data_IF_140737956409
#
_entry.id   IF_140737956409
#
_cell.length_a   1.000
_cell.length_b   1.000
_cell.length_c   1.000
_cell.angle_alpha   90.00
_cell.angle_beta   90.00
_cell.angle_gamma   90.00
#
_symmetry.space_group_name_H-M   'P 1'
#
loop_
_entity.id
_entity.type
_entity.pdbx_description
1 polymer ?
#
# COMPACT_ATOMS: atom_id res chain seq x y z
N UNK A 1 -13.48 35.49 0.32
CA UNK A 1 -14.18 33.86 0.16
C UNK A 1 -12.84 32.86 -0.51
N UNK A 2 -11.71 32.57 0.06
CA UNK A 2 -10.20 32.25 -0.70
C UNK A 2 -11.10 31.00 -1.57
N UNK A 3 -11.02 30.13 -2.32
CA UNK A 3 -10.99 29.28 -2.94
C UNK A 3 -10.04 28.22 -2.60
N UNK A 4 -10.34 27.56 -1.53
CA UNK A 4 -9.60 25.89 -1.06
C UNK A 4 -9.06 25.68 -2.64
N UNK A 5 -7.76 25.64 -3.54
CA UNK A 5 -7.25 24.74 -4.45
C UNK A 5 -6.90 23.61 -3.21
N UNK A 6 -7.66 22.47 -3.94
CA UNK A 6 -7.64 20.95 -3.31
C UNK A 6 -6.36 21.09 -4.53
N UNK A 7 -5.21 20.51 -3.63
CA UNK A 7 -3.90 20.00 -4.52
C UNK A 7 -4.00 18.78 -5.29
N UNK A 8 -4.64 18.66 -7.01
CA UNK A 8 -4.72 17.42 -7.53
C UNK A 8 -3.54 16.69 -7.64
N UNK A 9 -2.52 16.93 -6.95
CA UNK A 9 -1.50 15.73 -6.26
C UNK A 9 -1.98 15.16 -5.71
N UNK A 10 -2.61 15.57 -4.36
CA UNK A 10 -2.56 15.25 -3.04
C UNK A 10 -3.73 14.01 -3.15
N UNK A 11 -4.70 14.27 -4.64
CA UNK A 11 -6.04 13.14 -4.67
C UNK A 11 -5.45 11.96 -5.31
N UNK A 12 -4.16 12.16 -6.45
CA UNK A 12 -3.93 11.00 -7.44
C UNK A 12 -2.35 10.60 -6.88
N UNK A 13 -2.28 10.77 -5.32
CA UNK A 13 -0.70 10.05 -4.37
C UNK A 13 -0.88 8.85 -4.39
N UNK A 14 -0.46 8.31 -5.31
CA UNK A 14 0.22 6.60 -5.40
C UNK A 14 1.29 7.20 -4.37
N UNK A 15 0.55 6.66 -2.81
CA UNK A 15 1.49 6.67 -1.57
C UNK A 15 2.91 5.86 -1.70
N UNK A 16 2.52 4.94 -2.78
CA UNK A 16 3.83 3.93 -3.03
C UNK A 16 4.52 4.08 -4.41
N UNK A 17 5.67 4.65 -4.91
CA UNK A 17 6.59 3.52 -5.46
C UNK A 17 6.69 3.85 -7.12
N UNK A 18 7.82 3.60 -7.95
CA UNK A 18 7.80 3.81 -8.98
C UNK A 18 6.98 2.57 -9.79
N UNK A 19 6.14 2.95 -11.22
CA UNK A 19 5.18 2.06 -11.50
C UNK A 19 5.34 0.72 -11.31
N UNK A 20 6.46 0.04 -12.21
CA UNK A 20 7.94 -0.96 -12.14
C UNK A 20 7.51 -1.90 -10.78
N UNK A 21 7.50 -1.08 -9.43
CA UNK A 21 7.78 -1.93 -8.72
C UNK A 21 6.69 -2.20 -8.01
N UNK A 22 5.59 -1.23 -8.45
CA UNK A 22 4.29 -1.83 -7.83
C UNK A 22 3.76 -3.12 -8.74
N UNK A 23 4.09 -2.93 -10.11
CA UNK A 23 3.79 -3.90 -11.24
C UNK A 23 4.25 -5.38 -10.80
N UNK A 24 5.61 -5.49 -10.75
CA UNK A 24 6.53 -6.39 -9.98
C UNK A 24 5.49 -7.01 -8.51
N UNK A 25 5.36 -6.19 -7.57
CA UNK A 25 4.20 -7.21 -6.76
C UNK A 25 3.10 -7.03 -6.91
N UNK A 26 2.34 -7.28 -7.76
CA UNK A 26 0.98 -6.92 -8.19
C UNK A 26 0.72 -9.05 -8.73
N UNK A 27 -0.40 -9.34 -8.29
CA UNK A 27 0.03 -10.94 -7.56
C UNK A 27 -0.47 -11.58 -8.98
N UNK A 28 -1.08 -10.73 -10.19
CA UNK A 28 -1.04 -11.04 -11.58
C UNK A 28 -0.07 -11.20 -12.53
N UNK A 29 0.97 -10.22 -12.26
CA UNK A 29 2.34 -10.06 -12.84
C UNK A 29 3.10 -11.50 -12.23
N UNK A 30 2.97 -11.50 -11.06
CA UNK A 30 3.57 -12.63 -10.37
C UNK A 30 3.07 -13.78 -10.50
N UNK A 31 2.17 -14.19 -10.55
CA UNK A 31 1.55 -15.44 -11.18
C UNK A 31 1.85 -15.67 -12.71
N UNK A 32 2.14 -14.73 -13.57
CA UNK A 32 2.28 -14.71 -14.93
C UNK A 32 4.16 -15.09 -15.07
N UNK A 33 4.56 -14.31 -14.15
CA UNK A 33 6.04 -14.82 -14.05
C UNK A 33 6.43 -16.42 -13.89
N UNK A 34 5.50 -17.07 -12.58
CA UNK A 34 5.48 -18.17 -12.75
C UNK A 34 5.10 -19.16 -13.39
N UNK A 35 4.26 -19.33 -14.14
CA UNK A 35 3.99 -19.55 -15.70
C UNK A 35 4.86 -19.80 -16.91
N UNK A 36 5.25 -18.60 -17.05
CA UNK A 36 6.31 -17.90 -17.95
C UNK A 36 7.54 -19.11 -17.58
N UNK A 37 8.37 -19.06 -16.51
CA UNK A 37 9.22 -19.58 -15.99
C UNK A 37 8.68 -21.38 -16.06
N UNK A 38 7.57 -21.86 -15.43
CA UNK A 38 7.38 -23.35 -15.83
C UNK A 38 7.45 -23.66 -17.26
N UNK A 39 6.47 -22.59 -18.36
CA UNK A 39 6.56 -23.09 -19.61
C UNK A 39 8.18 -23.52 -20.63
N UNK A 40 9.03 -22.13 -19.74
CA UNK A 40 10.38 -21.90 -20.35
C UNK A 40 10.81 -22.92 -20.34
N UNK A 41 10.75 -23.63 -18.42
CA UNK A 41 11.69 -24.99 -18.29
C UNK A 41 11.30 -26.55 -18.96
N UNK A 42 9.78 -26.58 -19.38
CA UNK A 42 10.01 -27.35 -20.65
C UNK A 42 9.91 -27.65 -22.17
N UNK A 43 10.32 -26.54 -22.44
CA UNK A 43 10.99 -26.08 -23.63
C UNK A 43 12.41 -26.59 -23.37
N UNK A 44 12.65 -26.08 -22.48
CA UNK A 44 14.43 -26.12 -22.48
C UNK A 44 14.56 -26.58 -21.02
N UNK A 45 15.18 -28.14 -21.01
CA UNK A 45 15.39 -28.77 -19.50
C UNK A 45 16.62 -28.14 -18.97
N UNK A 46 17.72 -27.80 -19.80
CA UNK A 46 18.68 -27.41 -19.20
C UNK A 46 18.43 -25.79 -18.34
N UNK A 47 17.54 -25.33 -18.81
CA UNK A 47 17.23 -23.46 -18.56
C UNK A 47 16.63 -24.13 -16.77
N UNK A 48 16.39 -25.25 -16.32
CA UNK A 48 15.38 -25.70 -15.13
C UNK A 48 16.31 -25.06 -13.77
N UNK A 49 17.45 -25.05 -13.53
CA UNK A 49 18.26 -24.10 -12.44
C UNK A 49 17.85 -23.06 -12.58
N UNK A 50 17.66 -22.42 -13.78
CA UNK A 50 18.05 -20.78 -14.35
C UNK A 50 16.62 -20.29 -13.36
N UNK A 51 15.22 -21.37 -14.29
CA UNK A 51 13.84 -20.70 -13.78
C UNK A 51 13.96 -21.11 -12.15
N UNK A 52 14.34 -22.07 -11.59
CA UNK A 52 13.98 -21.90 -10.33
C UNK A 52 14.68 -21.08 -9.66
N UNK A 53 15.94 -20.51 -9.75
CA UNK A 53 16.46 -19.55 -8.77
C UNK A 53 15.52 -18.45 -9.29
N UNK A 54 15.16 -17.70 -10.76
CA UNK A 54 14.24 -16.50 -10.69
C UNK A 54 12.84 -17.00 -10.11
N UNK A 55 12.47 -17.83 -9.91
CA UNK A 55 11.27 -18.30 -9.29
C UNK A 55 11.14 -17.66 -7.71
N UNK A 56 12.23 -18.75 -7.27
CA UNK A 56 12.83 -18.01 -5.78
C UNK A 56 13.30 -16.44 -5.37
N UNK A 57 13.87 -15.78 -6.64
CA UNK A 57 13.88 -14.36 -6.18
C UNK A 57 12.60 -13.71 -6.07
N UNK A 58 11.41 -14.26 -7.28
CA UNK A 58 10.37 -13.13 -6.88
C UNK A 58 8.99 -13.58 -6.27
N UNK A 59 9.76 -14.95 -5.82
CA UNK A 59 8.98 -15.39 -4.19
C UNK A 59 9.37 -14.41 -3.48
N UNK A 60 10.82 -14.08 -3.39
CA UNK A 60 11.07 -13.35 -2.04
C UNK A 60 10.70 -11.97 -2.17
N UNK A 61 10.67 -11.88 -3.43
CA UNK A 61 10.51 -9.92 -3.80
C UNK A 61 8.57 -10.29 -2.98
N UNK A 62 7.67 -11.26 -3.24
CA UNK A 62 6.48 -11.04 -3.37
C UNK A 62 6.07 -11.21 -2.19
N UNK A 63 7.10 -12.18 -1.18
CA UNK A 63 6.93 -12.09 0.13
C UNK A 63 6.93 -11.13 1.43
N UNK A 64 8.06 -10.43 0.42
CA UNK A 64 8.44 -9.02 1.10
C UNK A 64 7.69 -7.54 0.65
N UNK A 65 6.70 -8.41 -0.11
CA UNK A 65 5.08 -7.01 -0.16
C UNK A 65 4.71 -6.53 1.17
N UNK A 66 4.59 -5.39 0.99
CA UNK A 66 3.95 -5.03 2.57
C UNK A 66 1.98 -5.12 2.53
N UNK A 67 1.65 -5.70 3.09
CA UNK A 67 -0.14 -5.83 3.18
C UNK A 67 -0.64 -4.40 3.48
N UNK A 68 -1.23 -4.50 2.36
CA UNK A 68 -2.36 -3.04 2.42
C UNK A 68 -3.36 -3.09 2.88
N UNK A 69 -3.62 -2.55 4.00
CA UNK A 69 -5.01 -2.11 5.21
C UNK A 69 -5.77 -0.86 4.25
N UNK A 70 -7.14 -1.58 4.20
CA UNK A 70 -8.09 -0.45 3.34
C UNK A 70 -8.07 0.70 3.58
N UNK A 71 -7.81 0.96 5.16
CA UNK A 71 -8.03 2.07 5.90
C UNK A 71 -6.96 2.24 7.04
N UNK A 72 -7.08 2.64 8.17
CA UNK A 72 -6.22 2.16 9.26
C UNK A 72 -5.99 1.02 10.15
N UNK A 73 -4.74 0.84 10.42
CA UNK A 73 -4.73 -0.39 11.56
C UNK A 73 -5.27 0.35 13.12
N UNK A 74 -5.55 -0.67 13.95
CA UNK A 74 -6.28 -0.36 15.48
C UNK A 74 -4.69 -0.33 16.11
N UNK A 75 -4.78 0.98 16.48
CA UNK A 75 -3.61 1.39 17.28
C UNK A 75 -3.52 0.27 18.87
N UNK A 76 -4.58 -0.67 19.01
CA UNK A 76 -4.25 -2.07 19.57
C UNK A 76 -2.94 -3.04 19.11
N UNK A 77 -3.16 -3.15 18.30
CA UNK A 77 -1.88 -3.78 17.25
C UNK A 77 -0.60 -3.76 17.73
N UNK A 78 -0.15 -2.55 18.03
CA UNK A 78 1.53 -1.53 18.21
C UNK A 78 2.29 -2.09 16.98
N UNK A 79 1.40 -2.17 16.03
CA UNK A 79 2.62 -2.67 14.19
C UNK A 79 2.86 -1.28 14.01
N UNK A 80 3.73 -1.12 12.79
CA UNK A 80 3.56 0.12 11.89
C UNK A 80 2.43 -0.56 11.16
N UNK A 81 1.73 0.83 10.46
CA UNK A 81 0.36 0.94 9.54
C UNK A 81 1.19 1.23 8.31
N UNK A 82 1.04 0.26 7.14
CA UNK A 82 1.47 0.76 5.97
C UNK A 82 0.71 2.03 5.14
N UNK A 83 -0.26 2.43 5.60
CA UNK A 83 -1.41 3.10 5.63
C UNK A 83 -0.80 4.64 5.98
N UNK A 84 0.08 4.95 7.09
CA UNK A 84 0.53 6.47 7.11
C UNK A 84 1.71 6.34 6.48
N UNK A 85 2.11 5.12 6.02
CA UNK A 85 3.70 5.55 5.23
C UNK A 85 3.87 6.26 4.82
N UNK A 86 5.45 7.39 5.07
CA UNK A 86 5.14 8.75 4.09
C UNK A 86 6.66 8.65 3.65
N UNK A 87 7.06 8.89 2.55
CA UNK A 87 8.35 8.72 1.42
C UNK A 87 8.74 10.45 1.87
N UNK A 88 9.92 10.85 2.66
CA UNK A 88 10.94 11.13 2.69
C UNK A 88 12.20 11.08 1.90
N UNK A 89 12.93 12.50 1.41
CA UNK A 89 14.27 12.32 1.23
C UNK A 89 14.95 12.06 1.78
N UNK A 90 16.06 11.72 2.02
CA UNK A 90 17.16 11.82 3.18
C UNK A 90 18.51 11.84 2.49
N UNK A 91 18.97 12.71 2.58
CA UNK A 91 20.52 12.45 2.37
C UNK A 91 21.30 11.62 2.71
N UNK A 92 22.54 11.22 2.22
CA UNK A 92 23.43 10.23 2.33
C UNK A 92 24.36 11.05 3.01
N UNK A 93 25.05 12.33 2.78
CA UNK A 93 26.25 12.65 2.82
C UNK A 93 25.86 14.12 4.18
N UNK A 94 26.09 14.18 4.90
CA UNK A 94 25.85 14.99 5.90
C UNK A 94 26.17 16.36 5.26
N UNK A 95 27.13 16.69 5.01
CA UNK A 95 28.24 17.88 4.73
C UNK A 95 27.60 18.54 3.30
N UNK A 96 27.14 17.68 2.24
CA UNK A 96 26.34 18.07 0.53
C UNK A 96 24.89 17.24 0.67
N UNK A 97 24.28 17.63 1.61
CA UNK A 97 23.09 17.36 1.57
C UNK A 97 21.88 17.21 0.04
N UNK A 98 22.73 18.24 -1.27
CA UNK A 98 21.72 18.15 -2.24
C UNK A 98 22.48 17.08 -3.28
N UNK A 99 23.37 16.69 -3.24
CA UNK A 99 24.59 15.67 -4.10
C UNK A 99 23.95 14.27 -4.27
N UNK A 100 23.15 13.60 -2.99
CA UNK A 100 22.70 12.52 -3.26
C UNK A 100 21.93 12.16 -1.77
N UNK A 101 20.21 12.60 -2.96
CA UNK A 101 19.01 12.24 -1.96
C UNK A 101 18.56 11.02 -2.43
N UNK A 102 18.08 10.17 -1.39
CA UNK A 102 17.70 8.64 -1.64
C UNK A 102 15.67 9.09 -0.97
N UNK A 103 14.96 8.22 -1.42
CA UNK A 103 13.80 7.97 -0.63
C UNK A 103 13.85 7.08 0.16
N UNK A 104 13.25 7.29 1.18
CA UNK A 104 12.98 6.26 2.52
C UNK A 104 11.77 6.78 2.75
N UNK A 105 10.90 5.55 3.09
CA UNK A 105 9.67 5.35 3.93
C UNK A 105 10.27 5.36 5.20
N UNK A 106 9.36 6.28 6.10
CA UNK A 106 9.20 6.75 7.27
C UNK A 106 7.87 5.57 7.44
N UNK A 107 8.10 4.43 8.54
CA UNK A 107 7.17 4.53 8.99
C UNK A 107 6.69 4.94 10.25
N UNK A 108 5.33 5.14 10.83
CA UNK A 108 4.68 5.21 11.25
C UNK A 108 3.66 4.25 12.17
N UNK A 109 3.16 4.08 13.55
CA UNK A 109 2.48 3.76 14.83
C UNK A 109 1.09 3.43 13.99
N UNK A 110 0.39 2.48 14.30
CA UNK A 110 -0.79 2.12 13.76
C UNK A 110 -1.47 3.35 14.67
N UNK A 111 -2.70 3.90 14.62
CA UNK A 111 -3.62 4.97 15.16
C UNK A 111 -4.59 5.10 14.76
N UNK A 112 -5.19 4.12 14.66
CA UNK A 112 -6.72 3.83 13.91
C UNK A 112 -7.62 3.57 15.50
N UNK A 113 -8.64 4.28 15.28
CA UNK A 113 -8.91 4.75 17.06
C UNK A 113 -11.01 4.24 16.91
N UNK A 114 -11.61 4.56 15.96
CA UNK A 114 -12.71 4.46 15.66
C UNK A 114 -13.18 3.37 14.44
N UNK A 115 -13.48 2.37 15.38
CA UNK A 115 -14.08 1.30 14.13
C UNK A 115 -15.27 1.50 13.34
N UNK A 116 -15.48 1.72 12.10
CA UNK A 116 -16.35 2.02 11.36
C UNK A 116 -17.53 1.09 10.57
N UNK A 117 -16.98 -0.32 10.90
CA UNK A 117 -17.09 -1.32 9.85
C UNK A 117 -16.01 -2.70 9.51
N UNK A 118 -16.81 -3.18 8.80
CA UNK A 118 -16.26 -4.17 7.46
C UNK A 118 -16.32 -4.07 5.91
N UNK A 119 -14.62 -3.87 5.32
CA UNK A 119 -15.12 -3.62 3.65
C UNK A 119 -15.83 -4.64 3.37
N UNK A 120 -16.64 -4.08 2.02
CA UNK A 120 -17.14 -5.04 1.35
C UNK A 120 -16.40 -5.32 -0.20
N UNK A 121 -16.83 -6.29 -0.77
CA UNK A 121 -16.66 -6.70 -2.40
C UNK A 121 -14.99 -6.77 -2.10
N UNK A 122 -13.87 -6.11 -2.12
CA UNK A 122 -12.93 -6.58 -3.02
C UNK A 122 -12.05 -7.47 -1.99
N UNK A 123 -11.92 -7.29 -1.05
CA UNK A 123 -11.73 -8.05 0.08
C UNK A 123 -12.62 -7.78 1.64
N UNK A 124 -13.11 -9.02 1.36
CA UNK A 124 -14.47 -8.89 2.10
C UNK A 124 -13.98 -9.53 3.69
N UNK A 125 -14.36 -8.78 4.81
CA UNK A 125 -14.55 -8.66 5.80
C UNK A 125 -13.30 -8.24 6.87
N UNK A 126 -12.64 -7.13 6.12
CA UNK A 126 -11.19 -6.53 6.63
C UNK A 126 -11.99 -5.13 7.28
N UNK A 127 -11.40 -5.72 8.44
CA UNK A 127 -12.33 -4.20 9.95
C UNK A 127 -11.60 -2.47 8.68
N UNK A 128 -12.28 -1.38 9.27
CA UNK A 128 -12.35 -0.33 9.03
C UNK A 128 -11.70 0.80 10.16
N UNK A 129 -10.91 1.01 10.15
CA UNK A 129 -10.63 1.96 11.26
C UNK A 129 -10.11 3.40 10.50
N UNK A 130 -10.55 4.16 11.59
CA UNK A 130 -9.81 5.94 11.18
C UNK A 130 -9.83 6.14 12.58
N UNK A 131 -8.36 7.18 12.12
CA UNK A 131 -7.63 8.09 13.36
C UNK A 131 -7.99 9.32 13.43
N UNK A 132 -7.93 9.76 15.29
CA UNK A 132 -8.54 10.90 15.20
C UNK A 132 -8.31 12.67 14.58
N UNK A 133 -7.42 12.07 13.59
CA UNK A 133 -6.58 13.17 12.64
C UNK A 133 -7.78 13.34 11.49
N UNK A 134 -8.44 12.01 10.92
CA UNK A 134 -9.33 11.83 10.07
C UNK A 134 -10.20 12.21 11.31
N UNK A 135 -10.98 11.65 11.80
CA UNK A 135 -12.35 12.26 12.42
C UNK A 135 -12.53 13.45 12.77
N UNK A 136 -11.28 14.57 13.10
CA UNK A 136 -10.95 16.20 13.85
C UNK A 136 -11.33 16.67 11.87
N UNK A 137 -10.94 16.46 10.57
CA UNK A 137 -10.48 16.94 9.60
C UNK A 137 -12.72 17.66 8.84
N UNK A 138 -13.43 16.49 9.72
CA UNK A 138 -15.04 16.66 9.04
C UNK A 138 -15.13 15.53 8.58
N UNK A 139 -16.08 14.57 8.77
CA UNK A 139 -16.89 13.34 7.86
C UNK A 139 -18.06 13.88 7.49
N UNK A 140 -18.34 13.34 6.51
CA UNK A 140 -19.67 13.48 5.85
C UNK A 140 -20.56 12.39 5.44
N UNK A 141 -21.20 12.09 5.74
CA UNK A 141 -22.20 10.87 5.21
C UNK A 141 -23.31 11.49 4.63
N UNK A 142 -22.92 10.82 3.32
CA UNK A 142 -24.68 10.96 2.46
C UNK A 142 -25.57 9.30 1.88
N UNK A 143 -26.39 9.71 2.31
CA UNK A 143 -27.10 8.33 1.93
C UNK A 143 -28.46 8.88 1.53
N UNK A 144 -29.39 8.48 0.89
CA UNK A 144 -30.78 8.30 0.47
C UNK A 144 -31.85 8.54 2.10
N UNK A 145 -32.98 9.00 2.07
CA UNK A 145 -33.61 8.37 3.22
C UNK A 145 -34.23 6.81 3.51
N UNK A 146 -34.09 6.05 4.79
CA UNK A 146 -33.74 4.73 4.94
C UNK A 146 -32.84 3.64 4.83
N UNK A 147 -31.55 4.99 4.21
CA UNK A 147 -30.02 4.35 3.85
C UNK A 147 -29.11 4.38 5.38
N UNK A 148 -29.83 4.36 6.54
CA UNK A 148 -29.39 3.92 7.97
C UNK A 148 -28.54 5.16 8.47
N UNK A 149 -28.63 6.38 7.98
CA UNK A 149 -27.99 7.62 8.62
C UNK A 149 -27.90 7.83 9.96
N UNK A 150 -29.30 7.59 10.74
CA UNK A 150 -29.07 7.76 12.23
C UNK A 150 -28.91 6.18 12.86
N UNK A 151 -28.79 5.02 12.33
CA UNK A 151 -28.11 3.89 13.14
C UNK A 151 -26.41 3.33 12.86
N UNK A 152 -25.94 4.23 12.07
CA UNK A 152 -24.33 4.15 12.00
C UNK A 152 -23.85 5.16 12.61
#
# INVERSE_FOLDING_TARGET
>A
MSEHRVNPELLHRTAWGNPVWNALQSLNIYGFCLVASLVASFIWPLALPACLLFTLITMLVFSLQRWRCPLRMPMTLECADPSQDRMIKRSLFSFWPTLFQYEVILESPASGIFYVGYQRVRDIGRELWLSMDDLTRHIMFFATTGGGKTET
#
